data_IF_013245535643
#
_entry.id   IF_013245535643
#
_cell.length_a   1.000
_cell.length_b   1.000
_cell.length_c   1.000
_cell.angle_alpha   90.00
_cell.angle_beta   90.00
_cell.angle_gamma   90.00
#
_symmetry.space_group_name_H-M   'P 1'
#
loop_
_entity.id
_entity.type
_entity.pdbx_description
1 polymer ?
#
# COMPACT_ATOMS: atom_id res chain seq x y z
N UNK A 1 -20.84 5.04 18.41
CA UNK A 1 -22.07 5.70 17.64
C UNK A 1 -21.55 6.51 16.36
N UNK A 2 -22.58 6.21 15.80
CA UNK A 2 -22.14 7.30 14.24
C UNK A 2 -22.19 8.49 14.89
N UNK A 3 -21.42 9.46 14.10
CA UNK A 3 -21.44 10.65 14.02
C UNK A 3 -22.59 11.21 14.18
N UNK A 4 -23.21 11.66 15.21
CA UNK A 4 -24.43 12.27 15.36
C UNK A 4 -24.27 13.83 14.93
N UNK A 5 -24.37 14.16 13.44
CA UNK A 5 -23.84 15.42 13.23
C UNK A 5 -25.02 16.27 13.56
N UNK A 6 -24.37 17.54 13.83
CA UNK A 6 -25.70 19.04 13.84
C UNK A 6 -25.89 18.40 12.46
N UNK A 7 -27.68 19.14 12.24
CA UNK A 7 -28.09 19.33 10.90
C UNK A 7 -27.31 20.44 9.95
N UNK A 8 -26.87 21.10 10.19
CA UNK A 8 -25.81 22.59 9.16
C UNK A 8 -24.84 21.32 9.14
N UNK A 9 -23.80 20.99 9.86
CA UNK A 9 -23.01 19.75 9.06
C UNK A 9 -23.51 18.92 8.18
N UNK A 10 -24.69 18.39 8.72
CA UNK A 10 -24.80 17.32 7.51
C UNK A 10 -25.48 18.21 6.06
N UNK A 11 -25.92 19.21 6.10
CA UNK A 11 -26.35 19.87 5.01
C UNK A 11 -24.95 20.17 4.18
N UNK A 12 -23.90 20.90 4.92
CA UNK A 12 -22.67 20.49 3.93
C UNK A 12 -21.78 19.64 3.47
N UNK A 13 -21.77 18.41 4.39
CA UNK A 13 -21.46 17.32 3.70
C UNK A 13 -22.27 16.92 2.27
N UNK A 14 -23.67 17.31 2.38
CA UNK A 14 -24.71 16.97 1.18
C UNK A 14 -24.39 17.79 0.23
N UNK A 15 -24.09 18.84 0.42
CA UNK A 15 -23.48 19.73 -0.78
C UNK A 15 -22.27 19.48 -1.41
N UNK A 16 -21.08 18.62 -0.89
CA UNK A 16 -20.25 17.75 -1.23
C UNK A 16 -20.68 16.64 -2.23
N UNK A 17 -21.56 16.08 -1.34
CA UNK A 17 -21.69 15.26 -2.26
C UNK A 17 -22.45 15.29 -3.74
N UNK A 18 -23.10 15.99 -3.50
CA UNK A 18 -24.02 16.66 -4.61
C UNK A 18 -23.31 17.76 -5.28
N UNK A 19 -22.08 18.41 -5.68
CA UNK A 19 -20.91 19.00 -6.07
C UNK A 19 -20.70 17.99 -7.60
N UNK A 20 -20.47 19.09 -8.20
CA UNK A 20 -20.01 18.41 -9.82
C UNK A 20 -18.63 19.03 -9.88
N UNK A 21 -18.09 20.03 -9.65
CA UNK A 21 -16.73 20.43 -9.74
C UNK A 21 -15.88 20.39 -8.87
N UNK A 22 -14.60 20.39 -8.43
CA UNK A 22 -13.47 20.14 -7.84
C UNK A 22 -14.09 21.63 -6.55
N UNK A 23 -14.07 22.91 -7.24
CA UNK A 23 -14.03 23.96 -6.86
C UNK A 23 -15.41 24.22 -6.01
N UNK A 24 -16.57 23.45 -5.90
CA UNK A 24 -17.54 23.58 -5.29
C UNK A 24 -17.29 22.60 -4.34
N UNK A 25 -16.77 21.24 -4.14
CA UNK A 25 -16.46 20.28 -3.70
C UNK A 25 -15.54 20.86 -2.48
N UNK A 26 -14.64 21.66 -3.07
CA UNK A 26 -13.76 22.28 -1.90
C UNK A 26 -14.32 23.20 -0.97
N UNK A 27 -15.26 24.25 -1.60
CA UNK A 27 -16.12 25.32 -0.74
C UNK A 27 -17.18 25.00 0.02
N UNK A 28 -17.45 23.32 -0.03
CA UNK A 28 -18.35 22.77 0.79
C UNK A 28 -17.46 21.88 1.76
N UNK A 29 -16.40 21.36 1.91
CA UNK A 29 -15.43 20.93 2.71
C UNK A 29 -15.00 22.14 3.46
N UNK A 30 -14.86 23.11 3.12
CA UNK A 30 -14.63 24.14 4.18
C UNK A 30 -16.10 24.87 4.82
N UNK A 31 -16.89 25.08 4.37
CA UNK A 31 -18.06 25.04 5.05
C UNK A 31 -18.44 23.74 6.21
N UNK A 32 -17.93 22.77 5.86
CA UNK A 32 -18.24 21.75 6.37
C UNK A 32 -17.31 22.06 7.83
N UNK A 33 -15.95 22.09 7.46
CA UNK A 33 -14.83 22.20 9.12
C UNK A 33 -15.02 23.41 9.58
N UNK A 34 -15.96 24.19 9.15
CA UNK A 34 -16.07 25.07 10.25
C UNK A 34 -17.54 24.82 11.02
N UNK A 35 -18.56 24.27 10.86
CA UNK A 35 -19.15 23.59 11.48
C UNK A 35 -19.53 22.23 12.16
N UNK A 36 -18.66 21.41 11.95
CA UNK A 36 -18.47 20.23 12.37
C UNK A 36 -17.58 20.04 13.49
N UNK A 37 -18.47 18.98 14.25
CA UNK A 37 -18.17 19.02 15.93
C UNK A 37 -17.04 18.12 15.94
N UNK A 38 -15.92 18.62 16.65
CA UNK A 38 -15.03 18.49 17.55
C UNK A 38 -14.70 17.36 18.61
N UNK A 39 -15.80 16.61 18.52
CA UNK A 39 -15.92 15.32 19.76
C UNK A 39 -15.41 14.40 18.93
N UNK A 40 -14.80 12.97 19.72
CA UNK A 40 -14.08 11.63 19.28
C UNK A 40 -15.08 11.38 18.66
N UNK A 41 -16.63 11.32 18.26
CA UNK A 41 -17.61 10.50 17.29
C UNK A 41 -17.28 11.33 15.94
N UNK A 42 -16.61 12.36 15.40
CA UNK A 42 -16.77 13.07 14.54
C UNK A 42 -15.13 12.48 13.68
N UNK A 43 -14.28 12.48 14.44
CA UNK A 43 -12.94 12.51 14.20
C UNK A 43 -12.47 12.10 12.90
N UNK A 44 -13.15 10.82 12.54
CA UNK A 44 -12.67 10.11 11.34
C UNK A 44 -13.29 10.66 10.24
N UNK A 45 -14.49 11.78 10.29
CA UNK A 45 -15.25 12.52 9.28
C UNK A 45 -14.66 13.70 8.97
N UNK A 46 -13.93 14.32 10.29
CA UNK A 46 -12.75 15.35 10.06
C UNK A 46 -11.83 15.30 9.47
N UNK A 47 -11.09 14.14 9.90
CA UNK A 47 -10.22 13.78 9.24
C UNK A 47 -10.48 13.19 7.81
N UNK A 48 -11.11 13.00 7.57
CA UNK A 48 -11.33 12.79 5.61
C UNK A 48 -11.83 13.66 5.33
N UNK A 49 -12.28 15.10 6.03
CA UNK A 49 -12.99 16.07 5.45
C UNK A 49 -11.58 16.63 4.41
N UNK A 50 -10.22 16.93 5.95
CA UNK A 50 -9.30 17.78 6.03
C UNK A 50 -8.64 17.24 4.81
N UNK A 51 -8.30 16.03 4.92
CA UNK A 51 -7.22 14.84 4.00
C UNK A 51 -8.25 15.07 2.37
N UNK A 52 -9.40 15.25 2.26
CA UNK A 52 -9.96 15.78 0.83
C UNK A 52 -9.93 16.75 0.63
N UNK A 53 -9.79 17.49 1.11
CA UNK A 53 -9.60 19.29 1.16
C UNK A 53 -8.33 19.46 0.23
N UNK A 54 -7.53 18.87 1.17
CA UNK A 54 -5.95 18.85 0.72
C UNK A 54 -5.51 18.17 -0.62
N UNK A 55 -6.17 17.00 -0.40
CA UNK A 55 -6.34 16.50 -2.36
C UNK A 55 -6.95 17.05 -3.37
N UNK A 56 -8.20 17.42 -3.26
CA UNK A 56 -9.17 18.27 -4.15
C UNK A 56 -7.86 19.78 -4.33
N UNK A 57 -7.57 20.52 -3.23
CA UNK A 57 -6.41 21.42 -4.05
C UNK A 57 -5.66 21.27 -4.59
N UNK A 58 -4.90 20.20 -4.45
CA UNK A 58 -3.65 19.80 -4.91
C UNK A 58 -3.97 19.39 -6.71
N UNK A 59 -5.05 18.56 -6.73
CA UNK A 59 -5.64 18.10 -8.10
C UNK A 59 -5.96 19.36 -9.03
N UNK A 60 -6.48 20.12 -8.39
CA UNK A 60 -7.22 21.22 -8.88
C UNK A 60 -5.70 22.62 -9.53
N UNK A 61 -4.91 22.25 -8.53
CA UNK A 61 -3.49 23.05 -8.99
C UNK A 61 -2.85 22.29 -9.72
N UNK A 62 -2.97 20.94 -10.22
CA UNK A 62 -2.15 19.80 -11.05
C UNK A 62 -3.15 19.91 -12.65
N UNK A 63 -4.10 20.23 -12.39
CA UNK A 63 -5.31 20.31 -13.69
C UNK A 63 -5.12 22.09 -14.03
N UNK A 64 -4.72 22.89 -13.36
CA UNK A 64 -4.18 24.16 -13.60
C UNK A 64 -2.93 23.78 -14.41
N UNK A 65 -1.83 23.03 -13.63
CA UNK A 65 -0.57 22.81 -14.67
C UNK A 65 -0.76 21.74 -15.67
N UNK A 66 -1.38 20.91 -15.52
CA UNK A 66 -2.20 19.77 -16.92
C UNK A 66 -2.43 21.15 -18.52
N UNK A 67 -3.09 21.82 -18.11
CA UNK A 67 -3.65 22.93 -18.87
C UNK A 67 -2.61 23.65 -19.59
N UNK A 68 -1.72 23.99 -18.94
CA UNK A 68 -0.63 24.51 -19.54
C UNK A 68 0.65 23.51 -20.11
N UNK A 69 0.07 22.26 -20.41
CA UNK A 69 0.74 21.40 -21.01
C UNK A 69 1.98 20.12 -19.96
N UNK A 70 1.71 20.66 -18.33
CA UNK A 70 2.73 19.70 -18.10
C UNK A 70 2.40 18.67 -17.70
N UNK A 71 3.55 17.26 -17.91
CA UNK A 71 3.48 16.27 -17.01
C UNK A 71 3.29 15.91 -15.70
N UNK A 72 2.51 15.10 -15.20
CA UNK A 72 2.38 15.29 -13.84
C UNK A 72 3.65 14.05 -13.48
N UNK A 73 5.24 15.35 -12.55
CA UNK A 73 5.95 13.94 -12.49
C UNK A 73 6.48 12.93 -11.44
N UNK A 74 5.51 13.06 -10.70
CA UNK A 74 4.97 12.33 -9.45
C UNK A 74 3.78 10.91 -9.15
N UNK A 75 3.43 10.54 -10.49
CA UNK A 75 2.97 8.81 -10.53
C UNK A 75 4.09 8.13 -11.32
N UNK A 76 4.75 7.61 -10.13
CA UNK A 76 5.68 6.38 -10.48
C UNK A 76 4.90 5.26 -10.92
N UNK A 77 5.31 4.97 -12.26
CA UNK A 77 4.74 3.24 -12.67
C UNK A 77 5.23 2.32 -11.94
N UNK A 78 4.55 0.98 -11.83
CA UNK A 78 5.01 0.14 -10.77
C UNK A 78 5.90 -0.69 -12.37
N UNK A 79 6.46 -1.44 -11.84
CA UNK A 79 7.63 -2.11 -12.51
C UNK A 79 8.54 -2.99 -11.22
N UNK A 80 9.04 -4.56 -12.19
CA UNK A 80 9.25 -5.66 -11.23
C UNK A 80 8.22 -6.22 -10.59
N UNK A 81 8.69 -6.87 -9.37
CA UNK A 81 7.70 -7.89 -8.64
C UNK A 81 6.85 -7.27 -7.87
N UNK A 82 6.98 -6.03 -7.57
CA UNK A 82 6.88 -5.15 -6.25
C UNK A 82 7.31 -3.72 -6.37
N UNK A 83 6.67 -2.58 -6.15
CA UNK A 83 7.28 -1.44 -5.79
C UNK A 83 7.15 -1.00 -4.06
N UNK A 84 8.12 -0.81 -3.41
CA UNK A 84 8.36 -0.14 -2.10
C UNK A 84 9.14 0.82 -1.81
N UNK A 85 8.51 1.48 -1.17
CA UNK A 85 8.70 3.19 -1.19
C UNK A 85 9.55 3.20 -0.20
N UNK A 86 10.93 4.23 0.15
CA UNK A 86 11.66 4.23 1.18
C UNK A 86 10.79 5.69 1.91
N UNK A 87 10.77 5.76 3.12
CA UNK A 87 9.94 6.73 3.89
C UNK A 87 11.13 6.76 5.35
N UNK A 88 11.54 8.24 5.21
CA UNK A 88 11.99 8.05 6.12
C UNK A 88 12.46 9.98 6.56
N UNK A 89 13.03 10.67 7.34
CA UNK A 89 13.74 12.10 7.64
C UNK A 89 14.48 12.25 6.77
N UNK A 90 14.89 13.51 6.45
CA UNK A 90 16.21 13.49 5.81
C UNK A 90 17.28 13.31 6.18
N UNK A 91 18.41 13.09 5.12
CA UNK A 91 19.78 12.54 5.65
C UNK A 91 19.68 11.19 6.34
N UNK A 92 18.30 10.59 6.56
CA UNK A 92 18.69 9.10 7.03
C UNK A 92 19.00 8.28 5.95
N UNK A 93 19.78 8.26 4.70
CA UNK A 93 20.64 7.52 3.78
C UNK A 93 19.50 6.73 3.07
N UNK A 94 18.25 7.16 2.80
CA UNK A 94 17.54 6.83 1.39
C UNK A 94 17.69 6.89 0.11
N UNK A 95 18.22 7.40 -0.14
CA UNK A 95 19.22 7.67 -1.46
C UNK A 95 20.23 7.22 -1.50
N UNK A 96 20.81 6.76 -0.61
CA UNK A 96 22.12 5.59 -0.08
C UNK A 96 21.91 4.25 -0.57
N UNK A 97 20.83 4.06 0.01
CA UNK A 97 19.86 2.44 0.04
C UNK A 97 19.76 2.70 -1.28
N UNK A 98 19.39 3.25 -2.15
CA UNK A 98 19.36 3.57 -3.03
C UNK A 98 20.14 3.17 -4.49
N UNK A 99 20.96 3.75 -4.27
CA UNK A 99 22.34 3.94 -5.14
C UNK A 99 22.81 2.64 -4.73
N UNK A 100 23.24 2.15 -3.51
CA UNK A 100 24.45 0.92 -3.04
C UNK A 100 23.46 -0.16 -3.11
N UNK A 101 22.13 -0.18 -3.63
CA UNK A 101 21.44 -1.72 -3.65
C UNK A 101 20.60 -1.53 -5.05
N UNK A 102 20.94 -1.12 -6.02
CA UNK A 102 20.43 -1.00 -7.07
C UNK A 102 21.79 -0.81 -7.98
N UNK A 103 21.57 -1.44 -9.39
CA UNK A 103 22.91 -0.96 -10.35
C UNK A 103 22.32 0.77 -10.88
N UNK A 104 21.32 1.16 -10.39
CA UNK A 104 21.02 2.48 -10.94
C UNK A 104 22.63 3.29 -11.18
N UNK A 105 22.86 4.29 -12.14
CA UNK A 105 23.93 5.31 -12.26
C UNK A 105 22.56 6.71 -11.53
N UNK A 106 22.92 6.59 -10.60
CA UNK A 106 22.43 7.86 -9.62
C UNK A 106 22.79 8.87 -10.11
N UNK A 107 21.54 9.77 -11.27
CA UNK A 107 21.92 10.97 -11.34
C UNK A 107 21.89 12.07 -10.12
N UNK A 108 22.17 12.01 -9.33
CA UNK A 108 22.26 13.10 -8.82
C UNK A 108 22.18 14.19 -8.89
N UNK A 109 21.00 15.13 -9.03
CA UNK A 109 21.28 16.36 -8.97
C UNK A 109 21.67 17.39 -8.11
N UNK A 110 22.52 17.86 -8.79
CA UNK A 110 23.35 18.91 -7.35
C UNK A 110 22.52 20.02 -6.42
N UNK A 111 21.30 20.16 -6.55
CA UNK A 111 20.65 20.97 -5.75
C UNK A 111 20.09 20.68 -4.70
N UNK A 112 20.43 20.65 -2.92
CA UNK A 112 19.76 20.22 -2.27
C UNK A 112 17.81 21.36 -2.81
N UNK A 113 17.07 21.11 -2.30
CA UNK A 113 15.81 21.42 -2.64
C UNK A 113 15.13 21.22 -3.73
N UNK A 114 15.22 20.68 -4.79
CA UNK A 114 15.14 20.24 -5.81
C UNK A 114 15.10 18.66 -7.05
N UNK A 115 14.51 17.91 -6.66
CA UNK A 115 13.95 16.79 -7.19
C UNK A 115 12.50 16.84 -7.15
N UNK A 116 11.43 17.17 -8.47
CA UNK A 116 10.21 17.28 -8.13
C UNK A 116 9.82 15.79 -9.17
N UNK A 117 10.58 14.62 -9.52
CA UNK A 117 10.52 13.55 -9.82
C UNK A 117 11.48 12.72 -8.60
N UNK A 118 10.42 11.67 -8.21
CA UNK A 118 10.99 10.45 -6.97
C UNK A 118 12.37 9.89 -7.39
N UNK A 119 13.42 9.23 -7.08
CA UNK A 119 14.28 8.87 -7.04
C UNK A 119 14.21 7.19 -7.02
N UNK A 120 14.22 6.67 -8.46
CA UNK A 120 13.74 4.81 -8.48
C UNK A 120 15.13 3.96 -8.75
N UNK A 121 14.95 3.16 -8.44
CA UNK A 121 16.07 2.33 -8.55
C UNK A 121 15.39 0.67 -8.57
N UNK A 122 16.19 -0.13 -9.34
CA UNK A 122 15.79 -1.44 -9.54
C UNK A 122 16.74 -2.28 -8.90
N UNK A 123 16.23 -2.74 -7.22
CA UNK A 123 17.33 -3.99 -6.36
C UNK A 123 16.85 -5.19 -6.99
N UNK A 124 18.14 -6.10 -7.74
CA UNK A 124 17.67 -7.20 -8.18
C UNK A 124 17.66 -8.48 -6.61
N UNK A 125 17.00 -8.99 -7.07
CA UNK A 125 16.70 -10.56 -6.10
C UNK A 125 16.56 -11.74 -7.06
N UNK A 126 17.83 -12.61 -6.65
CA UNK A 126 17.54 -13.53 -7.62
C UNK A 126 17.33 -13.59 -9.37
N UNK A 127 16.39 -14.30 -9.87
CA UNK A 127 15.79 -13.87 -10.87
C UNK A 127 14.40 -12.82 -11.09
N UNK A 128 14.28 -12.17 -10.46
CA UNK A 128 13.59 -10.69 -9.96
C UNK A 128 13.83 -9.26 -9.80
N UNK A 129 13.43 -8.49 -9.86
CA UNK A 129 13.71 -6.97 -9.30
C UNK A 129 12.28 -6.33 -8.52
N UNK A 130 12.82 -5.69 -7.85
CA UNK A 130 12.03 -4.56 -6.81
C UNK A 130 12.35 -3.59 -6.89
N UNK A 131 11.20 -2.48 -7.67
CA UNK A 131 11.16 -1.06 -7.74
C UNK A 131 11.02 -0.32 -6.71
N UNK A 132 12.54 -0.19 -6.09
CA UNK A 132 12.71 1.05 -4.88
C UNK A 132 12.08 2.50 -5.45
N UNK A 133 11.79 2.94 -4.27
CA UNK A 133 11.44 4.48 -5.06
C UNK A 133 11.68 5.38 -3.49
N UNK A 134 12.19 6.37 -3.90
CA UNK A 134 12.13 7.21 -2.63
C UNK A 134 11.41 8.34 -2.70
N UNK A 135 10.76 8.44 -1.15
CA UNK A 135 9.62 9.41 -0.94
C UNK A 135 10.55 10.85 -0.51
N UNK A 136 9.94 11.81 -1.16
CA UNK A 136 10.53 12.92 -0.76
C UNK A 136 11.01 13.28 0.84
N UNK A 137 11.32 14.01 1.70
CA UNK A 137 11.77 14.03 3.22
C UNK A 137 10.66 14.60 3.56
N UNK A 138 10.03 14.21 4.28
CA UNK A 138 9.77 14.49 5.61
C UNK A 138 9.65 14.81 7.20
N UNK A 139 9.43 16.46 7.56
CA UNK A 139 9.67 16.71 8.49
C UNK A 139 8.56 18.10 8.51
N UNK A 140 8.67 18.17 9.71
CA UNK A 140 7.48 19.09 10.15
C UNK A 140 7.09 20.43 9.22
N UNK A 141 6.14 21.10 8.83
CA UNK A 141 5.83 22.19 8.33
C UNK A 141 6.30 21.93 6.24
N UNK A 142 6.76 20.97 6.25
CA UNK A 142 7.09 20.83 4.43
C UNK A 142 5.76 20.40 3.92
N UNK A 143 5.47 21.18 2.53
CA UNK A 143 4.57 20.87 1.55
C UNK A 143 4.34 19.93 1.53
N UNK A 144 5.26 18.47 1.58
CA UNK A 144 5.14 17.56 0.55
C UNK A 144 4.88 16.43 1.51
N UNK A 145 4.36 16.71 2.43
CA UNK A 145 4.31 15.21 3.19
C UNK A 145 2.98 14.37 2.63
N UNK A 146 2.02 15.35 2.11
CA UNK A 146 1.08 14.60 1.26
C UNK A 146 1.78 13.94 -0.06
N UNK A 147 2.48 13.97 -0.79
CA UNK A 147 3.10 13.86 -1.61
C UNK A 147 3.36 11.85 -1.65
N UNK A 148 4.27 12.35 -0.44
CA UNK A 148 5.53 11.10 0.02
C UNK A 148 4.21 10.72 0.42
N UNK A 149 3.43 10.74 1.49
CA UNK A 149 2.50 9.40 1.62
C UNK A 149 1.63 8.95 0.40
N UNK A 150 1.10 10.08 -0.47
CA UNK A 150 0.82 9.48 -1.67
C UNK A 150 1.19 8.30 -2.51
N UNK A 151 2.80 8.79 -2.74
CA UNK A 151 3.72 7.39 -3.06
C UNK A 151 3.52 6.05 -2.13
N UNK A 152 3.55 6.42 -1.21
CA UNK A 152 3.17 5.00 0.23
C UNK A 152 1.94 4.24 -0.19
N UNK A 153 0.60 4.86 0.03
CA UNK A 153 -0.40 4.73 -0.67
C UNK A 153 -0.52 4.10 -2.08
N UNK A 154 0.19 4.33 -2.64
CA UNK A 154 0.44 3.64 -4.53
C UNK A 154 1.20 2.41 -4.18
N UNK A 155 2.05 2.60 -3.43
CA UNK A 155 3.18 1.25 -4.01
C UNK A 155 2.59 0.35 -2.99
N UNK A 156 3.09 -1.05 -3.13
CA UNK A 156 3.09 -2.37 -2.82
C UNK A 156 3.64 -2.55 -1.17
N UNK A 157 4.71 -1.93 -0.93
CA UNK A 157 5.17 -1.68 0.45
C UNK A 157 5.94 -0.58 0.91
N UNK A 158 6.37 -0.41 1.91
CA UNK A 158 6.84 0.84 2.53
C UNK A 158 8.09 0.10 3.61
N UNK A 159 9.56 0.97 3.24
CA UNK A 159 10.29 0.77 4.22
C UNK A 159 11.06 1.73 4.96
N UNK A 160 10.54 2.17 5.95
CA UNK A 160 10.74 2.96 7.16
C UNK A 160 12.07 2.87 7.39
N UNK A 161 13.11 3.93 6.89
CA UNK A 161 14.35 4.01 7.32
C UNK A 161 14.17 4.82 8.36
N UNK A 162 15.28 4.55 9.57
CA UNK A 162 15.88 5.22 10.37
C UNK A 162 17.36 5.28 10.35
N UNK A 163 17.38 6.47 10.87
CA UNK A 163 19.15 7.04 10.90
C UNK A 163 19.64 6.62 12.40
N UNK A 164 20.60 5.47 12.38
CA UNK A 164 20.94 5.21 14.00
C UNK A 164 21.73 6.76 14.40
N UNK A 165 22.90 7.69 13.64
CA UNK A 165 23.31 8.41 14.58
C UNK A 165 22.21 9.24 15.26
N UNK A 166 20.83 9.32 15.27
CA UNK A 166 20.45 9.39 16.30
C UNK A 166 19.17 8.38 16.61
N UNK A 167 18.27 9.27 17.33
CA UNK A 167 17.38 8.29 17.99
C UNK A 167 16.13 7.58 17.13
N UNK A 168 16.82 6.04 16.84
CA UNK A 168 15.46 4.96 16.17
C UNK A 168 13.82 5.21 16.72
N UNK A 169 13.93 5.29 18.30
CA UNK A 169 12.70 5.21 18.95
C UNK A 169 11.62 6.28 18.19
N UNK A 170 12.34 7.31 18.76
CA UNK A 170 11.94 9.00 18.77
C UNK A 170 11.43 8.64 16.77
N UNK A 171 12.10 8.61 16.22
CA UNK A 171 11.79 8.53 14.51
C UNK A 171 10.76 7.76 14.12
N UNK A 172 11.21 6.58 14.58
CA UNK A 172 10.24 5.38 14.05
C UNK A 172 8.62 6.13 15.00
N UNK A 173 8.61 6.31 16.17
CA UNK A 173 6.96 7.01 16.15
C UNK A 173 6.53 8.28 15.84
N UNK A 174 7.66 9.36 15.37
CA UNK A 174 7.13 10.12 14.37
C UNK A 174 6.73 9.78 12.91
N UNK A 175 7.27 9.10 12.44
CA UNK A 175 6.89 8.30 11.04
C UNK A 175 6.00 7.37 10.88
N UNK A 176 5.53 6.72 12.09
CA UNK A 176 4.22 5.94 12.17
C UNK A 176 3.44 7.04 12.76
N UNK A 177 3.35 7.86 13.36
CA UNK A 177 2.13 9.25 13.44
C UNK A 177 2.01 9.82 12.20
N UNK A 178 2.75 10.22 11.67
CA UNK A 178 2.65 10.81 10.16
C UNK A 178 1.80 10.03 9.27
N UNK A 179 2.57 8.48 8.97
CA UNK A 179 1.54 7.70 8.24
C UNK A 179 0.04 8.01 8.91
N UNK A 180 -0.20 7.34 10.07
CA UNK A 180 -1.73 6.86 10.68
C UNK A 180 -1.97 8.21 10.78
N UNK A 181 -1.92 9.48 10.43
CA UNK A 181 -2.44 10.90 10.34
C UNK A 181 -2.93 11.27 9.06
N UNK A 182 -2.10 10.08 8.08
CA UNK A 182 -2.19 10.37 6.85
C UNK A 182 -2.93 9.19 6.42
N UNK A 183 -3.51 8.47 6.93
CA UNK A 183 -4.83 7.30 6.60
C UNK A 183 -3.82 6.04 6.21
N UNK A 184 -2.31 5.75 6.33
CA UNK A 184 -2.10 4.99 5.77
C UNK A 184 -1.63 4.03 7.90
N UNK A 185 -2.02 2.49 8.03
CA UNK A 185 -2.00 1.56 8.98
C UNK A 185 -0.43 0.76 8.21
N UNK A 186 0.54 0.63 9.36
CA UNK A 186 1.19 -0.12 9.22
C UNK A 186 1.06 -1.54 9.57
N UNK A 187 0.09 -1.77 10.45
CA UNK A 187 -0.29 -3.43 11.51
C UNK A 187 -1.51 -3.52 10.67
N UNK A 188 -0.91 -5.27 10.58
CA UNK A 188 -1.96 -5.93 9.85
C UNK A 188 -3.23 -6.07 10.61
N UNK A 189 -4.48 -5.39 10.17
CA UNK A 189 -5.88 -5.43 10.88
C UNK A 189 -5.98 -6.14 11.38
N UNK A 190 -6.65 -6.95 12.33
CA UNK A 190 -7.33 -8.09 12.82
C UNK A 190 -8.68 -8.71 12.16
N UNK A 191 -9.19 -7.94 11.33
CA UNK A 191 -10.26 -8.05 10.34
C UNK A 191 -10.55 -6.83 9.70
N UNK A 192 -10.70 -7.25 7.98
CA UNK A 192 -11.10 -6.44 7.07
C UNK A 192 -12.76 -6.43 6.79
N UNK A 193 -12.74 -4.82 6.09
CA UNK A 193 -14.11 -4.72 5.67
C UNK A 193 -13.85 -4.56 3.82
N UNK A 194 -14.94 -5.02 3.58
CA UNK A 194 -14.81 -5.31 2.08
C UNK A 194 -16.27 -4.30 1.62
N UNK A 195 -16.46 -3.33 0.78
CA UNK A 195 -17.76 -2.78 0.65
C UNK A 195 -17.39 -2.65 -0.72
N UNK A 196 -19.09 -3.92 -1.31
CA UNK A 196 -18.73 -3.56 -2.88
C UNK A 196 -20.13 -2.67 -2.94
N UNK A 197 -20.01 -1.75 -3.68
CA UNK A 197 -21.49 -0.96 -4.16
C UNK A 197 -22.06 -1.76 -4.93
N UNK A 198 -23.62 -1.78 -4.91
CA UNK A 198 -24.47 -2.44 -5.93
C UNK A 198 -25.03 -1.68 -6.69
N UNK A 199 -25.89 -1.89 -7.47
CA UNK A 199 -26.93 -1.32 -8.49
C UNK A 199 -28.40 -0.94 -7.70
N UNK A 200 -28.88 -2.21 -7.06
CA UNK A 200 -29.90 -2.27 -6.58
C UNK A 200 -29.27 -3.60 -5.04
N UNK A 201 -30.72 -3.81 -4.35
CA UNK A 201 -30.76 -4.61 -4.03
C UNK A 201 -30.58 -4.53 -1.75
N UNK A 202 -30.61 -2.80 -1.74
CA UNK A 202 -30.11 -2.70 -0.33
C UNK A 202 -29.00 -3.16 0.38
N UNK A 203 -28.90 -2.75 1.37
CA UNK A 203 -27.58 -3.03 2.08
C UNK A 203 -27.53 -4.83 2.88
N UNK A 204 -26.59 -5.58 2.35
CA UNK A 204 -26.82 -7.03 2.80
C UNK A 204 -25.09 -6.71 3.50
N UNK A 205 -25.07 -7.51 5.10
CA UNK A 205 -24.10 -7.85 5.83
C UNK A 205 -23.64 -8.98 5.83
N UNK A 206 -22.32 -9.82 5.26
CA UNK A 206 -22.00 -10.76 5.65
C UNK A 206 -20.97 -10.86 6.20
N UNK A 207 -20.89 -11.48 7.70
CA UNK A 207 -19.93 -11.45 8.49
C UNK A 207 -19.31 -13.20 8.70
N UNK A 208 -17.87 -13.15 8.74
CA UNK A 208 -16.79 -14.23 8.67
C UNK A 208 -16.19 -13.53 9.48
N UNK A 209 -16.38 -13.40 11.12
CA UNK A 209 -15.99 -13.46 12.16
C UNK A 209 -16.72 -12.61 13.65
N UNK A 210 -16.26 -11.73 13.74
CA UNK A 210 -17.04 -10.78 15.00
C UNK A 210 -17.15 -9.43 14.06
N UNK A 211 -18.13 -8.72 14.54
CA UNK A 211 -18.31 -7.60 14.59
C UNK A 211 -18.11 -6.90 16.37
N UNK A 212 -17.51 -6.22 16.54
CA UNK A 212 -16.94 -5.74 18.21
C UNK A 212 -18.35 -4.18 18.54
N UNK A 213 -19.21 -4.83 19.68
CA UNK A 213 -19.71 -3.79 20.17
C UNK A 213 -20.57 -3.02 18.93
N UNK A 214 -21.39 -3.83 18.33
CA UNK A 214 -21.72 -3.06 17.30
C UNK A 214 -22.39 -4.22 16.84
N UNK A 215 -24.17 -3.94 16.05
CA UNK A 215 -25.04 -4.55 15.30
C UNK A 215 -25.08 -4.50 13.81
N UNK A 216 -25.86 -5.51 13.41
CA UNK A 216 -25.29 -5.28 11.38
C UNK A 216 -25.89 -4.14 11.06
N UNK A 217 -27.36 -4.02 12.12
CA UNK A 217 -28.38 -2.66 11.95
C UNK A 217 -27.51 -1.41 11.89
N UNK A 218 -26.43 -1.43 13.19
CA UNK A 218 -25.78 -0.26 13.32
C UNK A 218 -24.75 -0.48 11.49
N UNK A 219 -23.79 -1.39 11.74
CA UNK A 219 -23.32 -0.93 10.47
C UNK A 219 -23.98 -0.58 9.08
N UNK A 220 -25.91 -0.99 8.54
CA UNK A 220 -26.64 -0.63 7.84
C UNK A 220 -26.62 0.96 7.77
N UNK A 221 -27.27 1.71 9.30
CA UNK A 221 -27.54 2.91 9.65
C UNK A 221 -25.87 3.95 9.37
N UNK A 222 -24.94 3.09 9.74
CA UNK A 222 -23.60 4.06 9.13
C UNK A 222 -24.08 4.11 7.74
N UNK A 223 -24.04 3.18 6.90
CA UNK A 223 -23.82 3.40 5.52
C UNK A 223 -24.89 4.20 4.69
N UNK A 224 -26.13 4.01 5.64
CA UNK A 224 -27.03 5.24 5.36
C UNK A 224 -26.92 6.63 5.04
N UNK A 225 -26.19 7.32 6.62
CA UNK A 225 -25.97 8.36 6.79
C UNK A 225 -24.75 9.16 5.54
N UNK A 226 -24.15 7.98 5.04
CA UNK A 226 -23.43 8.46 3.80
C UNK A 226 -23.94 7.83 2.83
N UNK A 227 -25.15 8.18 2.30
CA UNK A 227 -25.96 8.11 1.16
C UNK A 227 -25.68 6.53 0.62
N UNK A 228 -24.85 5.42 1.23
CA UNK A 228 -25.16 4.57 0.56
C UNK A 228 -25.97 3.43 1.03
N UNK A 229 -26.81 2.87 -0.07
CA UNK A 229 -28.40 2.48 0.15
C UNK A 229 -28.30 1.37 -0.42
N UNK A 230 -27.41 0.78 -1.60
CA UNK A 230 -26.97 -0.28 -2.38
C UNK A 230 -25.77 -1.02 -2.29
N UNK A 231 -25.35 -1.60 -1.03
CA UNK A 231 -24.29 -2.38 -1.03
C UNK A 231 -24.14 -3.99 0.05
N UNK A 232 -22.88 -4.25 -0.76
CA UNK A 232 -22.41 -5.83 -0.12
C UNK A 232 -21.36 -5.56 0.98
N UNK A 233 -21.51 -5.56 2.15
CA UNK A 233 -20.60 -5.16 3.15
C UNK A 233 -20.01 -6.85 3.26
N UNK A 234 -18.71 -6.92 3.61
CA UNK A 234 -18.10 -8.32 4.23
C UNK A 234 -17.19 -8.21 4.89
N UNK A 235 -17.85 -8.40 5.95
CA UNK A 235 -16.30 -8.17 7.00
C UNK A 235 -16.07 -9.64 7.54
N UNK A 236 -14.23 -9.64 7.46
CA UNK A 236 -13.53 -10.76 8.00
C UNK A 236 -12.53 -10.85 9.03
N UNK A 237 -12.95 -11.32 9.89
CA UNK A 237 -12.81 -10.86 11.49
C UNK A 237 -13.09 -10.25 12.36
N UNK A 238 -11.83 -9.78 13.26
CA UNK A 238 -12.48 -8.81 14.59
C UNK A 238 -12.41 -7.69 14.00
N UNK A 239 -13.63 -7.04 13.81
CA UNK A 239 -14.12 -5.72 12.70
C UNK A 239 -14.71 -4.86 14.54
N UNK A 240 -14.47 -3.41 14.11
CA UNK A 240 -15.37 -2.64 15.08
C UNK A 240 -16.26 -1.92 13.96
N UNK A 241 -17.42 -0.89 14.57
CA UNK A 241 -18.00 0.29 13.53
C UNK A 241 -17.40 1.11 12.82
N UNK A 242 -15.87 1.26 13.58
CA UNK A 242 -14.95 2.40 14.05
C UNK A 242 -14.19 2.18 11.87
N UNK A 243 -13.79 0.59 12.15
CA UNK A 243 -13.01 0.30 10.88
C UNK A 243 -13.94 0.15 9.79
N UNK A 244 -15.45 -0.27 9.78
CA UNK A 244 -16.47 -0.34 8.79
C UNK A 244 -16.75 1.57 8.30
N UNK A 245 -16.46 2.40 9.56
CA UNK A 245 -16.23 3.95 9.20
C UNK A 245 -15.74 4.55 8.17
N UNK A 246 -14.17 3.97 8.79
CA UNK A 246 -12.89 4.07 8.19
C UNK A 246 -12.73 3.38 6.79
N UNK A 247 -13.63 2.47 6.25
CA UNK A 247 -13.49 2.03 5.36
C UNK A 247 -13.99 2.23 4.18
N UNK A 248 -15.56 2.78 5.19
CA UNK A 248 -16.51 3.81 4.05
C UNK A 248 -15.56 5.27 3.40
N UNK A 249 -14.94 6.13 4.61
CA UNK A 249 -14.37 7.14 3.90
C UNK A 249 -12.52 6.92 3.06
N UNK A 250 -12.44 5.82 3.29
CA UNK A 250 -11.19 5.70 2.68
C UNK A 250 -9.95 6.01 3.55
N UNK A 251 -10.05 5.82 4.69
CA UNK A 251 -9.38 6.61 5.42
C UNK A 251 -7.88 6.09 6.02
N UNK A 252 -8.44 4.92 5.83
CA UNK A 252 -7.09 3.74 6.87
C UNK A 252 -6.65 2.82 5.12
N UNK A 253 -5.75 2.49 5.27
CA UNK A 253 -5.14 1.79 4.10
C UNK A 253 -4.13 0.95 5.06
N UNK A 254 -4.49 -0.34 4.91
CA UNK A 254 -3.17 -1.41 5.55
C UNK A 254 -2.04 -1.33 4.50
N UNK A 255 -0.50 -1.27 5.17
CA UNK A 255 0.44 -1.25 3.87
C UNK A 255 1.46 -1.98 4.86
N UNK A 256 2.14 -3.40 4.37
CA UNK A 256 3.10 -4.05 4.81
C UNK A 256 4.08 -3.20 4.92
N UNK A 257 5.12 -3.29 5.90
CA UNK A 257 6.35 -1.92 6.30
C UNK A 257 7.62 -3.24 6.63
N UNK A 258 8.23 -2.47 6.25
CA UNK A 258 9.67 -3.22 6.95
C UNK A 258 10.61 -1.94 7.76
N UNK A 259 11.23 -1.78 8.71
CA UNK A 259 11.82 -0.89 9.43
C UNK A 259 13.34 -1.68 9.13
N UNK A 260 14.13 -0.68 8.07
CA UNK A 260 15.80 -0.16 7.84
C UNK A 260 15.98 0.58 9.06
N UNK A 261 17.60 -0.31 9.48
CA UNK A 261 17.73 0.50 10.69
C UNK A 261 19.52 1.02 10.36
N UNK A 262 19.47 2.18 9.31
CA UNK A 262 20.46 2.55 8.97
C UNK A 262 21.75 3.37 9.14
N UNK A 263 22.92 3.12 9.16
CA UNK A 263 24.11 3.74 9.37
C UNK A 263 24.67 2.61 10.53
N UNK A 264 24.60 1.16 10.29
CA UNK A 264 24.93 0.29 11.32
C UNK A 264 26.38 0.11 11.82
N UNK A 265 27.07 1.04 10.98
CA UNK A 265 28.63 1.02 10.93
C UNK A 265 29.16 2.02 11.81
N UNK A 266 28.11 3.02 12.53
CA UNK A 266 28.44 3.77 13.53
C UNK A 266 28.72 3.22 15.06
N UNK A 267 29.56 3.76 15.85
CA UNK A 267 30.47 3.51 17.16
C UNK A 267 29.14 2.81 17.77
N UNK A 268 28.03 3.70 18.15
CA UNK A 268 26.85 4.18 18.69
C UNK A 268 25.74 2.88 18.03
N UNK A 269 25.94 2.81 16.91
CA UNK A 269 24.71 1.99 16.17
C UNK A 269 24.22 0.68 16.97
N UNK A 270 25.58 -0.16 17.42
CA UNK A 270 24.59 -1.52 18.47
C UNK A 270 24.15 -1.29 19.82
N UNK A 271 24.26 -0.60 20.44
CA UNK A 271 23.25 0.26 21.66
C UNK A 271 21.70 0.49 20.96
N UNK A 272 22.22 0.91 19.92
CA UNK A 272 20.88 1.69 19.74
C UNK A 272 20.17 0.81 18.68
N UNK A 273 20.47 -0.62 17.97
CA UNK A 273 19.73 -1.36 17.45
C UNK A 273 19.33 -2.31 18.51
N UNK A 274 19.90 -2.66 19.93
CA UNK A 274 19.70 -3.54 21.16
C UNK A 274 18.41 -2.62 21.85
N UNK A 275 18.69 -1.39 21.88
CA UNK A 275 17.51 -0.37 22.80
C UNK A 275 16.33 -0.85 21.75
N UNK A 276 16.67 -0.63 20.42
CA UNK A 276 15.16 -0.81 19.39
C UNK A 276 14.43 -1.70 18.96
N UNK A 277 15.34 -2.87 19.31
CA UNK A 277 14.76 -3.95 19.27
C UNK A 277 13.89 -4.65 20.49
N UNK A 278 14.13 -4.15 21.33
CA UNK A 278 13.92 -4.20 22.70
C UNK A 278 12.19 -3.51 22.82
N UNK A 279 12.35 -2.27 22.20
CA UNK A 279 10.96 -1.60 22.68
C UNK A 279 10.24 -1.78 21.23
N UNK A 280 10.35 -2.35 20.42
CA UNK A 280 9.60 -2.77 19.12
C UNK A 280 8.97 -4.23 18.94
N UNK A 281 7.85 -4.36 19.25
CA UNK A 281 7.10 -5.39 19.35
C UNK A 281 6.01 -5.72 18.09
N UNK A 282 6.38 -5.19 16.95
CA UNK A 282 5.44 -5.42 16.00
C UNK A 282 5.61 -6.43 14.95
N UNK A 283 5.06 -6.15 14.24
CA UNK A 283 5.21 -7.55 13.28
C UNK A 283 5.61 -6.89 11.97
N UNK A 284 6.65 -6.16 11.72
CA UNK A 284 7.22 -5.43 10.23
C UNK A 284 8.66 -5.87 10.81
N UNK A 285 9.15 -6.43 9.85
CA UNK A 285 10.45 -7.33 9.86
C UNK A 285 11.54 -5.58 9.96
N UNK A 286 12.85 -6.42 10.91
CA UNK A 286 13.59 -5.10 11.15
C UNK A 286 15.05 -5.79 9.79
N UNK A 287 15.78 -4.99 9.65
CA UNK A 287 16.62 -5.10 8.64
C UNK A 287 17.98 -4.60 9.18
N UNK A 288 18.89 -4.61 9.45
CA UNK A 288 20.16 -3.76 10.08
C UNK A 288 20.87 -3.30 8.77
N UNK A 289 21.19 -2.21 8.38
CA UNK A 289 21.80 -1.56 6.55
C UNK A 289 23.08 -0.99 6.99
N UNK A 290 24.05 -0.79 6.44
CA UNK A 290 25.02 0.56 6.40
C UNK A 290 25.04 0.38 4.93
N UNK A 291 24.56 1.69 4.46
CA UNK A 291 24.99 1.84 3.49
C UNK A 291 26.33 2.20 2.66
N UNK A 292 27.43 2.16 3.80
CA UNK A 292 28.61 2.46 3.93
C UNK A 292 29.61 1.29 3.53
N UNK A 293 29.44 0.12 4.57
CA UNK A 293 29.94 -1.14 4.40
C UNK A 293 29.05 -2.15 3.54
N UNK A 294 28.23 -1.55 2.81
CA UNK A 294 27.25 -2.56 2.19
C UNK A 294 26.63 -3.81 2.80
N UNK A 295 26.29 -3.30 4.09
CA UNK A 295 25.72 -4.71 5.17
C UNK A 295 24.21 -4.91 4.87
N UNK A 296 23.25 -5.78 4.93
CA UNK A 296 22.17 -6.10 4.96
C UNK A 296 21.48 -5.60 3.15
N UNK A 297 22.27 -5.55 2.14
CA UNK A 297 21.81 -5.44 1.08
C UNK A 297 21.00 -6.80 0.73
N UNK A 298 21.28 -8.10 1.19
CA UNK A 298 21.16 -9.09 0.63
C UNK A 298 19.80 -9.78 1.42
N UNK A 299 19.53 -9.15 2.65
CA UNK A 299 18.65 -8.92 3.68
C UNK A 299 17.16 -8.21 2.55
N UNK A 300 17.36 -7.09 1.97
CA UNK A 300 16.25 -6.12 1.54
C UNK A 300 15.57 -6.95 0.91
N UNK A 301 16.36 -8.02 -0.22
CA UNK A 301 15.00 -8.60 -1.70
C UNK A 301 14.73 -9.67 -1.19
N UNK A 302 15.14 -10.32 0.10
CA UNK A 302 14.55 -11.57 0.43
C UNK A 302 13.58 -10.83 1.20
N UNK A 303 13.48 -10.14 2.12
CA UNK A 303 12.36 -9.73 3.22
C UNK A 303 11.61 -9.02 2.15
N UNK A 304 11.40 -8.33 1.36
CA UNK A 304 10.89 -7.88 0.62
C UNK A 304 9.68 -9.28 -0.35
N UNK A 305 10.58 -10.67 -0.20
CA UNK A 305 10.21 -11.25 -1.11
C UNK A 305 8.76 -12.22 0.01
N UNK A 306 9.37 -12.26 1.19
CA UNK A 306 8.62 -12.93 2.27
C UNK A 306 7.54 -11.75 3.02
N UNK A 307 7.72 -10.83 2.96
CA UNK A 307 6.79 -9.68 3.49
C UNK A 307 5.42 -9.46 2.21
N UNK A 308 6.15 -9.51 1.29
CA UNK A 308 4.63 -9.03 0.00
C UNK A 308 3.68 -10.52 -0.62
N UNK A 309 4.41 -11.69 0.76
CA UNK A 309 4.10 -13.36 0.15
C UNK A 309 3.97 -13.46 -1.37
N UNK A 310 5.22 -13.10 -2.04
CA UNK A 310 5.25 -13.69 -3.27
C UNK A 310 5.45 -14.83 -3.44
N UNK A 311 5.18 -15.12 -4.76
CA UNK A 311 5.55 -17.06 -5.14
C UNK A 311 6.19 -16.44 -6.87
N UNK A 312 7.22 -17.13 -7.29
CA UNK A 312 7.69 -16.98 -8.26
C UNK A 312 6.97 -18.48 -9.38
N UNK A 313 6.44 -18.03 -10.44
CA UNK A 313 5.76 -19.08 -11.27
C UNK A 313 6.60 -19.22 -12.65
N UNK A 314 7.18 -20.51 -12.78
CA UNK A 314 7.85 -20.14 -14.48
C UNK A 314 6.94 -20.54 -14.77
N UNK A 315 7.07 -20.26 -16.47
CA UNK A 315 5.93 -20.55 -17.95
C UNK A 315 6.79 -21.31 -18.40
N UNK A 316 6.14 -22.94 -19.40
CA UNK A 316 7.02 -23.79 -20.43
C UNK A 316 6.28 -23.63 -21.44
N UNK A 317 6.11 -23.73 -22.32
CA UNK A 317 5.18 -23.86 -23.92
C UNK A 317 5.39 -25.29 -23.89
N UNK A 318 4.39 -26.16 -24.59
CA UNK A 318 4.44 -27.56 -25.01
C UNK A 318 5.42 -27.91 -25.36
N UNK A 319 6.33 -28.73 -24.84
CA UNK A 319 7.82 -29.51 -25.73
C UNK A 319 8.72 -28.23 -25.77
N UNK A 320 8.38 -26.94 -25.17
CA UNK A 320 9.72 -26.03 -25.36
C UNK A 320 10.41 -25.88 -23.88
N UNK A 321 11.50 -24.73 -23.54
CA UNK A 321 12.21 -24.70 -22.36
C UNK A 321 11.53 -24.12 -21.56
N UNK A 322 11.66 -23.77 -20.45
CA UNK A 322 10.91 -23.22 -19.23
C UNK A 322 11.40 -21.82 -19.15
N UNK A 323 11.32 -20.97 -19.14
CA UNK A 323 11.23 -19.09 -19.50
C UNK A 323 11.94 -18.82 -18.04
N UNK A 324 13.08 -17.95 -18.89
CA UNK A 324 14.28 -17.65 -18.13
C UNK A 324 13.54 -16.44 -16.52
N UNK A 325 12.26 -15.60 -16.83
CA UNK A 325 11.98 -14.88 -16.40
C UNK A 325 10.57 -15.34 -15.66
N UNK A 326 10.28 -15.74 -14.28
CA UNK A 326 9.31 -16.25 -13.84
C UNK A 326 8.16 -15.46 -13.89
N UNK A 327 6.14 -15.71 -14.06
CA UNK A 327 5.85 -14.63 -13.18
C UNK A 327 5.71 -14.57 -11.72
N UNK A 328 5.79 -13.33 -10.82
CA UNK A 328 5.51 -13.07 -9.79
C UNK A 328 3.75 -12.87 -9.56
N UNK A 329 3.90 -13.91 -8.55
CA UNK A 329 2.23 -13.44 -8.08
C UNK A 329 1.98 -13.65 -6.44
N UNK A 330 0.70 -13.41 -5.94
CA UNK A 330 0.65 -13.56 -4.48
C UNK A 330 0.70 -14.78 -4.19
N UNK A 331 1.02 -15.07 -3.08
CA UNK A 331 0.79 -16.74 -2.36
C UNK A 331 -0.66 -17.10 -2.06
N UNK A 332 -0.86 -18.15 -2.29
CA UNK A 332 -2.67 -18.82 -2.44
C UNK A 332 -3.42 -18.32 -4.13
N UNK A 333 -2.19 -17.54 -5.31
CA UNK A 333 -2.51 -17.89 -6.50
C UNK A 333 -2.75 -19.15 -6.89
N UNK A 334 -3.65 -18.47 -8.42
CA UNK A 334 -4.22 -20.12 -8.87
C UNK A 334 -3.43 -20.44 -9.98
N UNK A 335 -3.25 -21.89 -10.72
CA UNK A 335 -2.94 -21.76 -12.24
C UNK A 335 -4.01 -20.67 -13.46
N UNK A 336 -5.22 -20.41 -13.20
CA UNK A 336 -6.17 -19.30 -13.32
C UNK A 336 -5.45 -17.84 -13.44
N UNK A 337 -5.16 -17.98 -12.36
CA UNK A 337 -3.77 -16.50 -12.59
C UNK A 337 -2.93 -16.37 -12.93
N UNK A 338 -2.27 -17.41 -12.91
CA UNK A 338 -1.24 -17.71 -13.70
C UNK A 338 -1.41 -17.48 -15.66
N UNK A 339 -2.77 -17.98 -15.57
CA UNK A 339 -3.33 -17.98 -17.44
C UNK A 339 -3.33 -16.77 -17.72
N UNK A 340 -4.20 -15.39 -16.68
CA UNK A 340 -4.69 -14.31 -16.80
C UNK A 340 -3.22 -13.54 -16.98
N UNK A 341 -2.52 -13.94 -16.17
CA UNK A 341 -1.06 -13.05 -16.06
C UNK A 341 -0.77 -12.99 -17.48
N UNK A 342 -0.35 -14.51 -18.16
CA UNK A 342 -0.09 -14.43 -19.83
C UNK A 342 -0.83 -13.53 -20.56
N UNK A 343 -2.15 -13.93 -21.04
CA UNK A 343 -2.94 -13.41 -21.69
C UNK A 343 -4.60 -14.05 -21.32
N UNK A 344 -5.82 -13.17 -21.86
CA UNK A 344 -6.95 -13.59 -21.28
C UNK A 344 -7.52 -15.07 -22.01
N UNK A 345 -6.81 -15.30 -23.58
CA UNK A 345 -7.08 -16.53 -24.80
C UNK A 345 -6.96 -18.04 -23.92
N UNK A 346 -6.30 -17.60 -22.73
CA UNK A 346 -5.39 -19.24 -22.45
C UNK A 346 -6.69 -19.39 -21.07
N UNK A 347 -7.25 -18.80 -20.48
CA UNK A 347 -8.10 -18.54 -19.81
C UNK A 347 -9.35 -18.91 -20.19
N UNK A 348 -9.72 -18.50 -21.50
CA UNK A 348 -11.26 -18.85 -22.09
C UNK A 348 -11.34 -20.63 -22.45
N UNK A 349 -9.99 -20.57 -23.36
CA UNK A 349 -9.17 -22.20 -24.38
C UNK A 349 -8.86 -22.78 -23.29
N UNK A 350 -8.79 -22.88 -22.23
CA UNK A 350 -8.03 -23.43 -21.07
C UNK A 350 -8.51 -24.65 -21.17
N UNK A 351 -7.83 -26.11 -20.92
CA UNK A 351 -8.41 -27.79 -21.39
C UNK A 351 -7.62 -28.34 -19.84
N UNK A 352 -6.09 -28.05 -19.49
CA UNK A 352 -5.69 -28.05 -18.47
C UNK A 352 -3.99 -27.33 -18.19
N UNK A 353 -3.72 -27.12 -17.18
CA UNK A 353 -2.28 -27.18 -16.82
C UNK A 353 -1.16 -28.26 -16.49
N UNK A 354 -0.18 -28.71 -16.98
CA UNK A 354 0.80 -29.33 -16.39
C UNK A 354 1.71 -28.79 -15.75
N UNK A 355 2.07 -28.92 -14.12
CA UNK A 355 2.88 -28.15 -13.12
C UNK A 355 4.40 -29.32 -12.63
N UNK A 356 5.30 -28.95 -12.14
CA UNK A 356 6.16 -29.41 -11.76
C UNK A 356 6.89 -28.49 -10.72
N UNK A 357 7.20 -29.19 -9.34
CA UNK A 357 7.81 -28.81 -8.58
C UNK A 357 6.85 -28.66 -7.03
N UNK A 358 7.17 -27.61 -5.94
CA UNK A 358 6.65 -27.83 -4.72
C UNK A 358 5.12 -27.81 -4.71
N UNK A 359 4.17 -27.56 -5.58
CA UNK A 359 2.96 -27.73 -5.45
C UNK A 359 2.08 -29.20 -6.41
N UNK A 360 3.13 -29.43 -7.43
CA UNK A 360 2.82 -30.77 -7.79
C UNK A 360 3.04 -32.35 -6.73
N UNK A 361 1.93 -33.08 -6.67
CA UNK A 361 2.52 -34.21 -6.48
C UNK A 361 3.03 -35.59 -6.99
N UNK A 362 3.47 -35.18 -8.31
CA UNK A 362 4.99 -35.66 -9.13
C UNK A 362 4.71 -34.62 -10.30
N UNK A 363 5.90 -34.95 -10.82
CA UNK A 363 6.60 -34.32 -12.20
C UNK A 363 5.43 -34.31 -13.45
N UNK A 364 4.94 -33.27 -13.97
CA UNK A 364 4.37 -32.97 -14.95
C UNK A 364 2.33 -33.56 -14.11
N UNK A 365 2.35 -33.55 -13.28
CA UNK A 365 1.01 -33.46 -12.65
C UNK A 365 -0.25 -32.58 -13.18
N UNK A 366 -0.97 -33.42 -13.92
CA UNK A 366 -2.34 -32.61 -14.91
C UNK A 366 -3.48 -31.95 -13.83
N UNK A 367 -3.72 -30.40 -13.92
CA UNK A 367 -4.32 -30.26 -12.71
C UNK A 367 -5.92 -29.04 -13.44
N UNK A 368 -6.34 -28.78 -12.89
CA UNK A 368 -7.48 -27.67 -13.06
C UNK A 368 -7.05 -26.28 -12.72
N UNK A 369 -7.95 -25.30 -13.27
CA UNK A 369 -7.63 -24.16 -12.83
C UNK A 369 -7.30 -23.16 -11.47
N UNK A 370 -8.21 -24.33 -10.58
CA UNK A 370 -8.38 -23.71 -8.71
C UNK A 370 -6.94 -24.62 -8.54
N UNK A 371 -6.42 -24.80 -8.73
CA UNK A 371 -4.74 -25.64 -8.21
C UNK A 371 -4.17 -24.82 -8.02
N UNK A 372 -3.45 -24.46 -6.44
CA UNK A 372 -3.10 -23.63 -5.89
C UNK A 372 -1.26 -23.78 -6.92
N UNK A 373 -0.61 -22.77 -6.98
CA UNK A 373 0.69 -22.96 -7.36
C UNK A 373 1.77 -21.99 -6.08
N UNK A 374 2.68 -22.94 -6.14
CA UNK A 374 4.19 -22.37 -5.28
C UNK A 374 4.75 -21.91 -5.54
N UNK A 375 6.41 -21.15 -4.63
CA UNK A 375 7.32 -20.51 -5.57
C UNK A 375 8.05 -21.70 -5.92
N UNK A 376 8.93 -21.82 -7.05
CA UNK A 376 9.24 -22.74 -7.77
C UNK A 376 8.76 -23.34 -8.66
N UNK A 377 7.66 -23.07 -8.77
CA UNK A 377 6.94 -24.32 -9.95
C UNK A 377 6.82 -23.99 -11.23
N UNK A 378 7.06 -24.63 -12.21
CA UNK A 378 6.85 -24.88 -13.72
C UNK A 378 5.58 -25.15 -14.29
N UNK A 379 5.12 -24.23 -15.08
CA UNK A 379 3.79 -24.52 -15.37
C UNK A 379 3.75 -24.88 -17.01
N UNK A 380 2.73 -25.76 -17.66
CA UNK A 380 2.67 -25.52 -18.77
C UNK A 380 1.20 -25.77 -19.04
N UNK A 381 0.84 -24.50 -19.79
CA UNK A 381 -1.09 -24.67 -20.17
C UNK A 381 -1.33 -25.13 -21.41
N UNK A 382 -2.07 -26.43 -21.16
CA UNK A 382 -2.95 -26.42 -22.52
C UNK A 382 -4.16 -26.02 -22.69
N UNK A 383 -4.41 -25.19 -23.82
CA UNK A 383 -5.52 -24.33 -24.22
C UNK A 383 -5.91 -24.65 -25.99
N UNK A 384 -7.77 -24.62 -25.97
CA UNK A 384 -7.96 -24.59 -27.23
C UNK A 384 -7.77 -23.35 -27.78
N UNK A 385 -6.97 -23.19 -29.04
CA UNK A 385 -6.36 -22.02 -30.08
C UNK A 385 -7.68 -21.56 -30.32
#
# INVERSE_FOLDING_TARGET
MPANLPPEAQAKLNEYSEAKTPEAKIRALEEFLKVAPKHKGAENLLYWAKRRLAELKEELETERRKRKGGYNPFVVEKEGAAQVVLFGIPNSGKSSIIATSTRAKVEVSPRPFTTLVPVTGMLQYEDIQFQLVEAPPVAPNVKWVHRSVGLVKNADAVALVLDLSLDPIKQYKYLVNLLEENGVVLKKPKGRVEITKERAGGIKVVIMGNLKDASVDDVKSLLKVYKIYNATVKIVGDVTLDDVEKTILGTSQYKPSVIILNKADLPEAKEKIDKFKEFYKGDSPIIVFSSRTKDGIQELGRTFFELLDLVRVYTKKPNGDVADKPLVLKKGATVRDVAKSIHSRMLEGFKYAKVWGPSAKYPGERVGLDHEVADGDVIEIHYKG
#
